data_IF_764070763426
#
_entry.id   IF_764070763426
#
_cell.length_a   1.000
_cell.length_b   1.000
_cell.length_c   1.000
_cell.angle_alpha   90.00
_cell.angle_beta   90.00
_cell.angle_gamma   90.00
#
_symmetry.space_group_name_H-M   'P 1'
#
loop_
_entity.id
_entity.type
_entity.pdbx_description
1 polymer ?
#
# COMPACT_ATOMS: atom_id res chain seq x y z
N UNK A 1 42.21 -7.15 25.25
CA UNK A 1 40.80 -6.56 24.03
C UNK A 1 40.74 -7.47 22.92
N UNK A 2 41.61 -8.50 22.99
CA UNK A 2 41.36 -9.70 22.14
C UNK A 2 40.72 -11.24 22.66
N UNK A 3 41.06 -11.18 24.20
CA UNK A 3 40.70 -11.72 24.94
C UNK A 3 39.24 -11.81 25.13
N UNK A 4 38.86 -10.39 25.66
CA UNK A 4 37.81 -10.50 25.86
C UNK A 4 36.55 -10.63 24.69
N UNK A 5 36.99 -10.23 23.50
CA UNK A 5 36.41 -11.09 22.04
C UNK A 5 35.78 -12.21 22.13
N UNK A 6 37.25 -13.24 22.41
CA UNK A 6 36.87 -14.54 22.91
C UNK A 6 36.41 -15.45 23.37
N UNK A 7 36.20 -14.88 24.55
CA UNK A 7 35.14 -15.35 25.45
C UNK A 7 34.24 -14.96 25.62
N UNK A 8 33.87 -13.44 24.78
CA UNK A 8 32.23 -13.56 24.37
C UNK A 8 31.60 -14.46 23.32
N UNK A 9 32.79 -15.00 22.22
CA UNK A 9 32.35 -15.85 21.30
C UNK A 9 32.05 -16.72 22.12
N UNK A 10 32.66 -17.62 23.02
CA UNK A 10 32.74 -18.52 23.55
C UNK A 10 31.10 -18.98 24.12
N UNK A 11 30.68 -17.54 24.89
CA UNK A 11 29.29 -17.38 25.88
C UNK A 11 28.46 -17.67 25.29
N UNK A 12 28.35 -17.29 23.27
CA UNK A 12 27.45 -17.53 22.68
C UNK A 12 26.33 -18.57 22.55
N UNK A 13 25.21 -18.65 23.07
CA UNK A 13 24.37 -20.13 23.01
C UNK A 13 23.88 -20.07 21.84
N UNK A 14 23.50 -21.33 21.49
CA UNK A 14 22.79 -21.94 20.28
C UNK A 14 21.63 -20.76 19.63
N UNK A 15 21.30 -19.83 21.16
CA UNK A 15 19.83 -19.99 20.78
C UNK A 15 20.03 -17.56 19.89
N UNK A 16 21.52 -17.54 20.53
CA UNK A 16 22.46 -16.19 20.26
C UNK A 16 22.36 -16.51 18.81
N UNK A 17 22.96 -17.60 18.12
CA UNK A 17 23.80 -17.89 16.94
C UNK A 17 22.40 -17.85 15.52
N UNK A 18 21.49 -18.49 16.37
CA UNK A 18 20.40 -18.40 15.48
C UNK A 18 18.99 -17.05 15.40
N UNK A 19 19.21 -16.58 16.71
CA UNK A 19 19.05 -15.30 16.51
C UNK A 19 19.44 -13.95 15.51
N UNK A 20 20.92 -14.25 15.46
CA UNK A 20 21.66 -13.25 14.76
C UNK A 20 21.45 -14.05 13.19
N UNK A 21 21.28 -14.88 12.91
CA UNK A 21 21.04 -15.68 11.85
C UNK A 21 20.22 -14.98 11.38
N UNK A 22 19.00 -14.78 12.31
CA UNK A 22 17.57 -14.78 11.52
C UNK A 22 18.00 -12.87 11.27
N UNK A 23 18.29 -12.33 12.43
CA UNK A 23 18.08 -11.07 11.28
C UNK A 23 18.86 -10.88 10.64
N UNK A 24 20.42 -11.43 10.08
CA UNK A 24 21.14 -11.67 8.92
C UNK A 24 20.15 -11.44 7.65
N UNK A 25 19.36 -12.74 8.22
CA UNK A 25 18.52 -13.45 7.20
C UNK A 25 17.35 -12.30 6.41
N UNK A 26 16.91 -11.63 7.50
CA UNK A 26 16.06 -10.59 7.91
C UNK A 26 16.44 -9.18 6.69
N UNK A 27 17.69 -9.02 7.44
CA UNK A 27 18.17 -7.57 7.13
C UNK A 27 18.54 -8.11 5.20
N UNK A 28 19.18 -9.57 4.81
CA UNK A 28 19.30 -9.40 3.04
C UNK A 28 18.13 -9.70 2.64
N UNK A 29 16.97 -10.08 3.10
CA UNK A 29 15.57 -10.57 2.56
C UNK A 29 15.06 -9.08 2.13
N UNK A 30 15.33 -8.41 3.31
CA UNK A 30 14.64 -6.59 3.28
C UNK A 30 15.36 -5.83 2.20
N UNK A 31 17.11 -6.09 2.28
CA UNK A 31 17.64 -5.20 1.29
C UNK A 31 17.34 -5.50 0.13
N UNK A 32 17.12 -7.12 0.23
CA UNK A 32 17.01 -7.81 -1.78
C UNK A 32 15.69 -7.35 -2.33
N UNK A 33 14.87 -7.61 -1.72
CA UNK A 33 13.09 -7.10 -1.82
C UNK A 33 13.22 -5.14 -2.20
N UNK A 34 13.59 -4.80 -1.54
CA UNK A 34 13.96 -3.35 -1.54
C UNK A 34 15.08 -2.82 -3.35
N UNK A 35 15.99 -3.85 -3.23
CA UNK A 35 16.53 -3.70 -4.38
C UNK A 35 15.95 -4.19 -5.35
N UNK A 36 15.75 -5.11 -5.25
CA UNK A 36 14.64 -5.92 -6.73
C UNK A 36 14.07 -4.77 -7.02
N UNK A 37 12.76 -4.41 -6.09
CA UNK A 37 11.75 -2.97 -6.35
C UNK A 37 12.39 -2.00 -6.91
N UNK A 38 13.30 -1.61 -6.47
CA UNK A 38 13.52 -0.49 -6.76
C UNK A 38 14.21 -0.40 -8.39
N UNK A 39 14.67 -1.66 -8.62
CA UNK A 39 15.17 -1.77 -9.75
C UNK A 39 13.94 -2.55 -10.65
N UNK A 40 13.08 -2.70 -10.43
CA UNK A 40 11.68 -2.85 -11.48
C UNK A 40 11.40 -1.77 -11.80
N UNK A 41 11.21 -0.57 -10.41
CA UNK A 41 10.75 0.86 -10.71
C UNK A 41 11.74 1.70 -11.63
N UNK A 42 12.51 1.53 -11.42
CA UNK A 42 13.67 2.00 -12.55
C UNK A 42 14.00 1.22 -13.82
N UNK A 43 13.47 0.31 -14.18
CA UNK A 43 13.10 -0.31 -15.27
C UNK A 43 12.03 0.12 -16.37
N UNK A 44 11.04 0.63 -14.99
CA UNK A 44 9.23 1.08 -15.66
C UNK A 44 9.66 2.53 -15.98
N UNK A 45 10.23 3.10 -15.39
CA UNK A 45 10.96 4.78 -15.46
C UNK A 45 11.74 4.73 -16.57
N UNK A 46 12.93 3.63 -16.97
CA UNK A 46 13.72 4.23 -18.00
C UNK A 46 13.55 3.63 -19.90
N UNK A 47 12.55 3.89 -19.91
CA UNK A 47 11.97 3.92 -21.85
C UNK A 47 12.94 5.07 -22.31
N UNK A 48 14.28 5.22 -22.61
CA UNK A 48 14.99 5.78 -23.36
C UNK A 48 15.05 7.28 -23.53
N UNK A 49 13.92 8.40 -23.10
CA UNK A 49 13.65 9.09 -23.51
C UNK A 49 13.22 10.10 -22.75
N UNK A 50 14.32 10.82 -22.24
CA UNK A 50 13.63 11.63 -21.07
C UNK A 50 12.98 13.03 -21.60
N UNK A 51 12.63 13.60 -22.96
CA UNK A 51 12.06 14.53 -23.29
C UNK A 51 10.56 14.47 -23.90
N UNK A 52 9.98 13.30 -23.71
CA UNK A 52 8.68 12.77 -24.18
C UNK A 52 8.00 11.60 -23.24
N UNK A 53 8.52 11.82 -21.72
CA UNK A 53 7.57 11.25 -21.10
C UNK A 53 6.25 12.04 -20.39
N UNK A 54 5.37 10.95 -20.41
CA UNK A 54 4.03 11.50 -20.49
C UNK A 54 3.62 12.01 -19.08
N UNK A 55 2.53 13.26 -18.82
CA UNK A 55 2.46 14.02 -17.42
C UNK A 55 1.74 12.08 -16.51
N UNK A 56 1.27 10.88 -17.06
CA UNK A 56 1.39 9.85 -16.70
C UNK A 56 2.37 9.08 -16.02
N UNK A 57 3.61 8.67 -17.05
CA UNK A 57 4.72 8.62 -16.40
C UNK A 57 5.14 8.89 -15.49
N UNK A 58 5.50 10.31 -15.36
CA UNK A 58 5.94 11.18 -14.10
C UNK A 58 5.00 10.97 -13.21
N UNK A 59 3.26 10.97 -13.00
CA UNK A 59 3.01 10.57 -11.98
C UNK A 59 3.26 9.18 -11.30
N UNK A 60 3.46 7.85 -12.48
CA UNK A 60 3.73 6.57 -11.63
C UNK A 60 4.75 6.71 -10.94
N UNK A 61 5.85 7.24 -11.81
CA UNK A 61 7.11 7.25 -11.16
C UNK A 61 7.36 8.31 -9.68
N UNK A 62 6.58 9.10 -9.90
CA UNK A 62 6.32 9.56 -8.41
C UNK A 62 5.22 8.84 -7.20
N UNK A 63 4.92 8.31 -7.47
CA UNK A 63 3.76 7.29 -6.72
C UNK A 63 4.79 6.52 -6.56
N UNK A 64 5.72 5.41 -7.38
CA UNK A 64 6.21 4.62 -7.04
C UNK A 64 7.52 4.35 -5.99
N UNK A 65 7.90 5.92 -6.00
CA UNK A 65 9.25 6.71 -5.03
C UNK A 65 8.47 6.81 -3.66
N UNK A 66 6.61 7.29 -3.70
CA UNK A 66 6.43 7.40 -2.60
C UNK A 66 6.18 5.82 -1.70
N UNK A 67 5.90 5.39 -2.22
CA UNK A 67 5.24 3.51 -2.14
C UNK A 67 7.18 2.85 -2.05
N UNK A 68 7.81 2.74 -2.55
CA UNK A 68 9.21 2.34 -1.94
C UNK A 68 9.62 3.12 -0.74
N UNK A 69 9.54 4.61 -0.37
CA UNK A 69 10.34 5.01 0.63
C UNK A 69 9.51 4.48 1.72
N UNK A 70 7.96 4.55 1.66
CA UNK A 70 7.16 4.00 2.33
C UNK A 70 7.75 2.51 3.77
N UNK A 71 7.91 2.02 2.75
CA UNK A 71 7.94 0.71 2.64
C UNK A 71 9.29 0.26 3.34
N UNK A 72 10.34 1.05 2.53
CA UNK A 72 11.83 1.37 3.49
C UNK A 72 11.56 1.77 5.15
N UNK A 73 11.02 3.00 4.94
CA UNK A 73 10.71 2.70 6.42
C UNK A 73 10.33 1.76 7.53
N UNK A 74 8.65 1.22 6.89
CA UNK A 74 8.58 0.21 7.60
C UNK A 74 9.43 -1.08 7.84
N UNK A 75 10.60 -1.75 6.68
CA UNK A 75 11.07 -2.65 7.04
C UNK A 75 12.53 -2.38 7.38
N UNK A 76 13.23 -0.79 7.81
CA UNK A 76 14.68 -0.41 8.51
C UNK A 76 13.60 -0.14 10.45
N UNK A 77 12.71 0.22 10.47
CA UNK A 77 12.05 0.43 11.69
C UNK A 77 11.26 -1.56 12.16
N UNK A 78 11.26 -2.43 11.24
CA UNK A 78 10.96 -3.75 11.82
C UNK A 78 12.50 -4.49 12.12
N UNK A 79 13.34 -3.77 11.36
CA UNK A 79 14.77 -4.56 11.11
C UNK A 79 15.28 -4.06 13.50
N UNK A 80 15.24 -2.52 13.08
CA UNK A 80 15.48 -1.69 14.07
C UNK A 80 15.07 -2.67 15.35
N UNK A 81 13.96 -2.77 15.57
CA UNK A 81 12.86 -3.94 16.56
C UNK A 81 13.49 -5.02 17.23
N UNK A 82 13.41 -5.86 16.03
CA UNK A 82 14.04 -6.76 16.23
C UNK A 82 15.50 -6.89 16.64
N UNK A 83 16.55 -5.80 16.45
CA UNK A 83 18.27 -5.97 16.79
C UNK A 83 17.78 -5.42 18.28
N UNK A 84 16.74 -4.63 18.46
CA UNK A 84 16.68 -3.90 20.10
C UNK A 84 15.90 -4.84 21.02
N UNK A 85 15.20 -6.01 20.30
CA UNK A 85 15.03 -7.21 20.92
C UNK A 85 15.68 -8.06 21.53
N UNK A 86 16.87 -8.41 20.22
CA UNK A 86 17.92 -9.64 20.96
C UNK A 86 18.85 -8.65 22.01
N UNK A 87 18.50 -7.49 21.95
CA UNK A 87 19.81 -6.72 23.24
C UNK A 87 19.24 -6.53 24.49
N UNK A 88 17.76 -7.12 24.50
CA UNK A 88 17.19 -7.23 25.44
C UNK A 88 16.79 -6.15 26.39
N UNK A 89 16.43 -5.22 24.95
CA UNK A 89 15.64 -4.38 25.29
C UNK A 89 14.03 -3.90 25.79
N UNK A 90 13.16 -4.04 26.37
CA UNK A 90 11.95 -3.98 26.46
C UNK A 90 11.15 -3.32 25.14
N UNK A 91 10.76 -3.78 24.58
CA UNK A 91 9.82 -3.58 23.23
C UNK A 91 8.10 -2.96 23.96
N UNK A 92 7.60 -3.23 24.77
CA UNK A 92 6.06 -3.38 24.94
C UNK A 92 6.03 -1.97 24.95
N UNK A 93 6.33 -0.88 25.74
CA UNK A 93 6.21 0.64 25.44
C UNK A 93 6.24 1.00 23.87
N UNK A 94 7.12 0.63 23.18
CA UNK A 94 7.31 1.18 21.73
C UNK A 94 6.39 0.29 21.35
N UNK A 95 5.61 -0.82 21.39
CA UNK A 95 4.94 -1.62 20.33
C UNK A 95 3.25 -0.49 20.61
N UNK A 96 3.31 -0.46 22.18
CA UNK A 96 2.26 0.17 22.17
C UNK A 96 2.26 1.14 21.46
N UNK A 97 2.96 1.85 21.61
CA UNK A 97 2.82 3.53 21.11
C UNK A 97 2.71 3.15 19.28
N UNK A 98 3.03 1.99 18.77
CA UNK A 98 3.47 2.20 17.75
C UNK A 98 2.03 1.65 17.50
N UNK A 99 1.29 0.65 18.02
CA UNK A 99 -0.27 0.46 17.71
C UNK A 99 -0.99 1.58 17.75
N UNK A 100 -1.23 2.35 18.68
CA UNK A 100 -1.75 3.61 18.52
C UNK A 100 -1.64 4.31 17.45
N UNK A 101 -0.26 4.39 17.10
CA UNK A 101 -0.53 4.76 15.37
C UNK A 101 -0.83 4.37 14.32
N UNK A 102 -0.94 2.82 14.45
CA UNK A 102 -1.65 1.71 13.22
C UNK A 102 -3.29 1.86 13.64
N UNK A 103 -3.67 2.57 14.44
CA UNK A 103 -4.99 2.52 14.62
C UNK A 103 -5.46 4.16 14.20
N UNK A 104 -4.78 4.95 14.49
CA UNK A 104 -4.76 6.34 13.65
C UNK A 104 -4.55 6.07 12.09
N UNK A 105 -3.59 5.64 11.90
CA UNK A 105 -3.81 5.30 10.15
C UNK A 105 -4.86 4.63 10.03
N UNK A 106 -5.40 3.75 10.86
CA UNK A 106 -6.45 2.72 10.44
C UNK A 106 -7.49 3.33 9.77
N UNK A 107 -8.05 3.92 10.92
CA UNK A 107 -8.86 5.07 11.10
C UNK A 107 -9.25 6.35 9.93
N UNK A 108 -7.91 6.78 9.76
CA UNK A 108 -7.70 7.22 8.68
C UNK A 108 -7.59 7.04 7.09
N UNK A 109 -7.63 5.76 6.76
CA UNK A 109 -7.93 5.10 5.93
C UNK A 109 -9.13 4.00 5.64
N UNK A 110 -9.87 4.00 6.30
CA UNK A 110 -11.15 3.84 6.52
C UNK A 110 -11.98 3.63 5.29
N UNK A 111 -12.21 4.89 4.83
CA UNK A 111 -13.06 5.39 3.93
C UNK A 111 -12.17 4.91 2.53
N UNK A 112 -11.10 4.63 2.37
CA UNK A 112 -10.28 3.66 1.41
C UNK A 112 -10.78 2.57 0.96
N UNK A 113 -10.71 2.03 2.14
CA UNK A 113 -11.02 0.18 2.46
C UNK A 113 -12.07 0.32 2.00
N UNK A 114 -13.58 1.48 2.40
CA UNK A 114 -15.22 0.98 1.91
C UNK A 114 -15.02 0.91 0.43
N UNK A 115 -14.38 1.83 -0.03
CA UNK A 115 -14.38 2.19 -1.39
C UNK A 115 -14.28 1.07 -2.14
N UNK A 116 -12.88 0.47 -1.85
CA UNK A 116 -12.30 -0.78 -2.26
C UNK A 116 -13.32 -2.02 -2.56
N UNK A 117 -13.96 -2.28 -1.20
CA UNK A 117 -14.70 -3.43 -0.82
C UNK A 117 -16.22 -3.30 -1.81
N UNK A 118 -16.65 -1.72 -1.56
CA UNK A 118 -17.63 -1.52 -2.47
C UNK A 118 -17.43 -1.56 -3.92
N UNK A 119 -16.42 -1.22 -4.17
CA UNK A 119 -16.28 -1.40 -5.95
C UNK A 119 -16.35 -2.70 -6.45
N UNK A 120 -15.63 -3.75 -5.78
CA UNK A 120 -15.44 -5.49 -5.64
C UNK A 120 -16.79 -5.72 -5.64
N UNK A 121 -17.98 -5.42 -4.60
CA UNK A 121 -19.10 -6.27 -5.04
C UNK A 121 -19.56 -5.41 -5.96
N UNK A 122 -19.92 -4.16 -6.34
CA UNK A 122 -20.40 -3.53 -8.23
C UNK A 122 -20.19 -4.20 -8.62
N UNK A 123 -18.67 -4.99 -9.19
CA UNK A 123 -18.04 -5.67 -9.90
C UNK A 123 -18.70 -7.15 -10.04
N UNK A 124 -18.95 -7.61 -8.76
CA UNK A 124 -18.82 -9.13 -8.61
C UNK A 124 -20.26 -9.55 -8.59
N UNK A 125 -21.36 -8.56 -8.56
CA UNK A 125 -22.54 -8.04 -8.27
C UNK A 125 -23.80 -8.34 -9.60
N UNK A 126 -22.33 -7.19 -10.65
CA UNK A 126 -22.57 -7.09 -11.89
C UNK A 126 -24.05 -5.98 -11.37
N UNK A 127 -24.03 -4.87 -10.62
CA UNK A 127 -24.72 -4.06 -10.23
C UNK A 127 -25.60 -2.73 -11.08
N UNK A 128 -24.05 -2.58 -12.09
CA UNK A 128 -24.73 -1.80 -13.01
C UNK A 128 -22.57 -2.00 -13.93
N UNK A 129 -22.90 -1.67 -15.47
CA UNK A 129 -21.65 -1.39 -16.11
C UNK A 129 -21.32 -0.15 -17.05
N UNK A 130 -20.38 -0.27 -17.52
CA UNK A 130 -20.22 0.83 -18.60
C UNK A 130 -21.22 0.61 -19.69
N UNK A 131 -21.62 2.10 -19.78
CA UNK A 131 -22.56 2.13 -20.94
C UNK A 131 -24.20 2.36 -19.92
N UNK A 132 -24.40 1.85 -19.31
CA UNK A 132 -25.65 1.98 -18.29
C UNK A 132 -25.91 3.34 -17.74
N UNK A 133 -27.00 3.09 -17.81
CA UNK A 133 -28.24 4.51 -17.25
C UNK A 133 -28.32 4.13 -15.69
N UNK A 134 -27.83 5.33 -15.33
CA UNK A 134 -27.59 5.16 -13.58
C UNK A 134 -27.99 6.41 -12.84
N UNK A 135 -28.62 6.23 -12.12
CA UNK A 135 -29.41 7.22 -11.18
C UNK A 135 -28.05 6.77 -9.60
N UNK A 136 -27.54 7.46 -8.97
CA UNK A 136 -26.09 7.13 -7.95
C UNK A 136 -27.05 8.41 -6.76
N UNK A 137 -27.70 8.48 -6.15
CA UNK A 137 -28.27 10.05 -4.65
C UNK A 137 -28.56 10.90 -6.13
N UNK A 138 -28.23 11.82 -5.86
CA UNK A 138 -28.66 13.00 -6.78
C UNK A 138 -28.02 13.05 -7.89
N UNK A 139 -27.39 12.26 -8.65
CA UNK A 139 -26.45 12.01 -9.82
C UNK A 139 -27.41 11.20 -10.87
N UNK A 140 -27.38 11.44 -11.80
CA UNK A 140 -27.93 10.55 -12.98
C UNK A 140 -27.41 11.03 -14.14
N UNK A 141 -26.81 9.52 -14.61
CA UNK A 141 -26.00 9.78 -15.91
C UNK A 141 -25.54 8.39 -16.66
N UNK A 142 -24.91 8.22 -17.41
CA UNK A 142 -24.20 7.19 -18.36
C UNK A 142 -23.06 7.12 -17.16
N UNK A 143 -22.59 5.59 -17.25
CA UNK A 143 -21.62 5.11 -16.66
C UNK A 143 -20.41 5.18 -17.53
N UNK A 144 -19.40 6.02 -17.55
CA UNK A 144 -18.14 5.79 -18.76
C UNK A 144 -17.39 5.25 -17.93
N UNK A 145 -16.71 5.19 -16.74
CA UNK A 145 -15.90 4.04 -16.28
C UNK A 145 -16.06 3.96 -14.56
N UNK A 146 -15.47 2.28 -14.10
CA UNK A 146 -16.09 1.78 -13.30
C UNK A 146 -14.37 1.65 -12.71
N UNK A 147 -13.73 1.93 -11.37
CA UNK A 147 -12.69 1.60 -11.11
C UNK A 147 -12.59 0.86 -9.66
N UNK A 148 -11.99 -0.02 -9.33
CA UNK A 148 -12.33 -0.15 -7.70
C UNK A 148 -12.37 0.65 -6.48
N UNK A 149 -12.16 1.81 -6.91
CA UNK A 149 -12.50 3.08 -6.06
C UNK A 149 -13.25 4.00 -6.22
N UNK A 150 -13.56 4.51 -7.36
CA UNK A 150 -15.16 5.48 -7.85
C UNK A 150 -15.33 4.72 -9.26
N UNK A 151 -16.57 5.07 -9.12
CA UNK A 151 -17.56 5.30 -10.85
C UNK A 151 -17.52 6.35 -11.06
N UNK A 152 -17.35 6.76 -12.32
CA UNK A 152 -17.62 7.96 -13.00
C UNK A 152 -19.19 8.15 -13.90
N UNK A 153 -19.64 8.63 -14.14
CA UNK A 153 -20.73 9.08 -14.56
C UNK A 153 -20.53 10.30 -15.54
N UNK A 154 -21.36 9.98 -16.35
CA UNK A 154 -21.51 11.33 -17.42
C UNK A 154 -23.32 12.00 -17.35
N UNK A 155 -23.53 13.05 -17.22
CA UNK A 155 -24.58 13.40 -17.22
C UNK A 155 -25.18 13.98 -19.08
N UNK A 156 -26.48 14.18 -19.21
CA UNK A 156 -26.98 14.67 -20.57
C UNK A 156 -26.26 15.91 -20.84
N UNK A 157 -25.90 17.23 -20.35
CA UNK A 157 -25.55 18.36 -20.31
C UNK A 157 -23.46 17.53 -20.76
N UNK A 158 -22.72 16.95 -20.58
CA UNK A 158 -22.09 16.48 -20.67
C UNK A 158 -20.77 16.25 -19.28
N UNK A 159 -21.52 17.31 -18.72
CA UNK A 159 -21.16 16.98 -16.64
C UNK A 159 -20.17 15.36 -16.47
N UNK A 160 -18.95 16.07 -15.52
CA UNK A 160 -18.49 14.23 -15.28
C UNK A 160 -18.52 14.67 -13.76
N UNK A 161 -19.16 13.28 -13.63
CA UNK A 161 -19.05 13.03 -11.97
C UNK A 161 -17.74 12.22 -11.21
N UNK A 162 -17.35 12.23 -10.59
CA UNK A 162 -16.54 11.47 -9.56
C UNK A 162 -16.95 10.91 -8.42
N UNK A 163 -17.67 9.65 -8.35
CA UNK A 163 -17.94 9.09 -6.94
C UNK A 163 -17.66 8.32 -6.58
N UNK A 164 -17.15 8.01 -5.36
CA UNK A 164 -16.19 7.17 -4.44
C UNK A 164 -17.11 6.57 -4.17
N UNK A 165 -16.96 5.07 -4.76
CA UNK A 165 -17.43 3.68 -4.40
C UNK A 165 -18.26 3.70 -2.90
N UNK A 166 -17.13 3.74 -1.90
CA UNK A 166 -17.83 3.62 -0.68
C UNK A 166 -18.65 4.30 -0.32
N UNK A 167 -19.30 5.63 -1.43
CA UNK A 167 -20.36 6.18 -0.87
C UNK A 167 -21.65 6.45 -1.44
N UNK A 168 -21.58 5.55 -2.21
CA UNK A 168 -22.79 4.68 -2.78
C UNK A 168 -23.65 3.43 -1.81
N UNK A 169 -24.64 3.98 -1.51
CA UNK A 169 -25.61 3.61 -0.36
C UNK A 169 -26.66 2.75 -1.07
N UNK A 170 -27.32 3.21 -2.33
CA UNK A 170 -28.36 2.67 -3.26
C UNK A 170 -28.15 3.18 -4.64
N UNK A 171 -28.45 2.34 -5.43
CA UNK A 171 -27.93 2.42 -7.28
C UNK A 171 -29.43 2.45 -7.89
N UNK A 172 -30.04 3.06 -8.70
CA UNK A 172 -31.23 3.06 -9.97
C UNK A 172 -30.25 2.50 -10.68
N UNK A 173 -30.71 1.09 -11.31
CA UNK A 173 -30.19 1.02 -12.70
C UNK A 173 -31.08 1.19 -14.21
N UNK A 174 -31.20 1.62 -14.96
CA UNK A 174 -32.35 1.34 -15.75
C UNK A 174 -31.83 1.13 -17.18
N UNK A 175 -31.17 0.89 -17.37
CA UNK A 175 -31.05 -0.29 -18.31
C UNK A 175 -30.05 -1.61 -18.23
N UNK A 176 -30.69 -2.03 -17.05
CA UNK A 176 -31.33 -3.92 -16.69
C UNK A 176 -32.40 -4.03 -16.93
N UNK A 177 -33.09 -4.75 -17.58
CA UNK A 177 -34.26 -5.04 -17.37
C UNK A 177 -34.21 -7.03 -17.11
#
# INVERSE_FOLDING_TARGET
>A
MTDDFQDYLSDLDAADLVAIGTIVVLVLFGRLTLHLLARRMARLADDGDDDSKSQEEKRAETLGHVFVSIGTVVVISAILFLALGQLGVDLRPVLAGAGIIALAIGFGTQSLVKDFVSGLFILIENQYGIGDQVKIGSFEGEVIRITMRSTVLRDAEGSIYYISNGSISNVINRSQN
#
